data_IF_036892929639
#
_entry.id   IF_036892929639
#
_cell.length_a   1.000
_cell.length_b   1.000
_cell.length_c   1.000
_cell.angle_alpha   90.00
_cell.angle_beta   90.00
_cell.angle_gamma   90.00
#
_symmetry.space_group_name_H-M   'P 1'
#
loop_
_entity.id
_entity.type
_entity.pdbx_description
1 polymer ?
#
# COMPACT_ATOMS: atom_id res chain seq x y z
N UNK A 1 -18.75 -10.48 40.05
CA UNK A 1 -19.46 -9.89 41.21
C UNK A 1 -19.81 -11.35 41.45
N UNK A 2 -20.70 -11.42 42.79
CA UNK A 2 -21.43 -12.99 43.37
C UNK A 2 -20.39 -13.85 43.77
N UNK A 3 -19.84 -13.78 44.63
CA UNK A 3 -19.46 -15.02 45.60
C UNK A 3 -20.80 -14.66 46.76
N UNK A 4 -21.82 -15.83 46.47
CA UNK A 4 -22.78 -16.44 47.45
C UNK A 4 -22.11 -17.45 48.49
N UNK A 5 -21.44 -16.89 49.38
CA UNK A 5 -21.23 -18.64 50.40
C UNK A 5 -22.49 -18.72 50.80
N UNK A 6 -22.68 -19.91 50.62
CA UNK A 6 -23.68 -20.52 51.34
C UNK A 6 -23.86 -20.59 52.85
N UNK A 7 -24.17 -19.69 53.78
CA UNK A 7 -24.41 -20.31 55.31
C UNK A 7 -25.20 -21.47 55.15
N UNK A 8 -24.49 -22.60 55.04
CA UNK A 8 -24.61 -24.11 55.64
C UNK A 8 -24.49 -24.15 56.91
N UNK A 9 -25.79 -23.37 57.73
CA UNK A 9 -25.50 -23.06 59.16
C UNK A 9 -25.27 -25.00 60.07
N UNK A 10 -24.39 -24.54 61.01
CA UNK A 10 -24.03 -25.58 61.53
C UNK A 10 -25.18 -25.94 62.47
N UNK A 11 -26.41 -26.94 61.76
CA UNK A 11 -27.50 -27.20 63.00
C UNK A 11 -26.54 -28.56 63.72
N UNK A 12 -26.12 -27.77 64.87
CA UNK A 12 -25.69 -28.92 66.03
C UNK A 12 -26.60 -29.65 66.61
N UNK A 13 -26.98 -30.52 66.22
CA UNK A 13 -28.14 -31.44 66.89
C UNK A 13 -27.55 -31.65 68.13
N UNK A 14 -27.79 -30.81 69.24
CA UNK A 14 -27.79 -31.28 70.47
C UNK A 14 -28.78 -32.45 71.12
N UNK A 15 -28.14 -33.33 70.82
CA UNK A 15 -29.52 -34.66 71.59
C UNK A 15 -28.92 -34.29 72.84
N UNK A 16 -29.36 -33.50 73.32
CA UNK A 16 -29.61 -32.95 75.25
C UNK A 16 -30.06 -34.50 75.71
N UNK A 17 -29.54 -35.59 75.95
CA UNK A 17 -30.31 -36.73 76.81
C UNK A 17 -30.74 -35.92 78.24
N UNK A 18 -31.68 -35.48 78.11
CA UNK A 18 -32.16 -34.98 79.56
C UNK A 18 -32.83 -36.32 79.71
N UNK A 19 -32.64 -37.07 80.51
CA UNK A 19 -33.83 -38.57 81.05
C UNK A 19 -34.84 -38.13 81.98
N UNK A 20 -35.77 -37.34 80.80
CA UNK A 20 -36.93 -37.04 81.89
C UNK A 20 -37.52 -38.57 82.11
N UNK A 21 -37.97 -38.67 83.52
CA UNK A 21 -38.14 -39.75 83.79
C UNK A 21 -40.05 -39.90 83.42
N UNK A 22 -40.57 -39.11 82.88
CA UNK A 22 -41.99 -38.94 82.66
C UNK A 22 -41.95 -38.63 81.37
N UNK A 23 -43.24 -39.01 80.75
CA UNK A 23 -43.48 -39.30 78.89
C UNK A 23 -44.70 -38.88 79.34
N UNK A 24 -45.55 -37.77 77.88
CA UNK A 24 -47.01 -37.75 77.98
C UNK A 24 -47.59 -38.67 76.61
N UNK A 25 -48.19 -39.45 76.66
CA UNK A 25 -48.69 -40.14 75.43
C UNK A 25 -50.18 -40.33 75.15
N UNK A 26 -50.44 -39.94 74.17
CA UNK A 26 -52.27 -39.58 73.80
C UNK A 26 -52.85 -40.98 73.42
N UNK A 27 -53.88 -41.87 73.79
CA UNK A 27 -54.45 -42.74 73.53
C UNK A 27 -53.68 -44.09 74.00
N UNK A 28 -52.71 -44.33 75.41
CA UNK A 28 -52.64 -45.62 75.65
C UNK A 28 -53.51 -45.91 76.81
N UNK A 29 -53.99 -46.97 77.02
CA UNK A 29 -55.35 -47.30 77.67
C UNK A 29 -53.76 -47.55 78.92
N UNK A 30 -54.49 -46.92 80.37
CA UNK A 30 -53.60 -46.98 81.91
C UNK A 30 -54.70 -48.31 82.18
N UNK A 31 -54.37 -49.34 82.78
CA UNK A 31 -54.74 -50.13 83.98
C UNK A 31 -54.85 -49.34 85.33
N UNK A 32 -56.02 -48.50 85.81
CA UNK A 32 -56.25 -47.57 87.07
C UNK A 32 -56.98 -48.88 87.86
N UNK A 33 -57.85 -49.62 87.28
CA UNK A 33 -58.40 -50.46 88.07
C UNK A 33 -57.73 -52.13 89.08
N UNK A 34 -57.88 -51.74 90.20
CA UNK A 34 -57.50 -53.05 90.54
C UNK A 34 -57.36 -54.38 90.31
N UNK A 35 -58.47 -54.48 89.97
CA UNK A 35 -59.06 -56.19 89.30
C UNK A 35 -58.22 -56.35 87.72
N UNK A 36 -57.47 -55.62 86.97
CA UNK A 36 -56.47 -55.22 85.98
C UNK A 36 -55.23 -55.58 86.44
N UNK A 37 -54.69 -55.20 87.57
CA UNK A 37 -53.25 -55.51 87.93
C UNK A 37 -53.09 -57.17 88.25
N UNK A 38 -51.82 -58.08 87.67
CA UNK A 38 -51.56 -59.02 87.79
C UNK A 38 -50.59 -59.45 88.72
N UNK A 39 -50.84 -60.02 89.75
CA UNK A 39 -49.87 -60.21 91.05
C UNK A 39 -49.19 -61.54 90.51
N UNK A 40 -48.00 -60.90 90.82
CA UNK A 40 -46.39 -61.77 91.13
C UNK A 40 -46.00 -61.98 91.99
N UNK A 41 -45.34 -62.75 92.01
CA UNK A 41 -44.67 -62.86 93.24
C UNK A 41 -42.90 -62.55 93.18
N UNK A 42 -42.38 -62.06 91.90
CA UNK A 42 -41.31 -61.40 90.88
C UNK A 42 -41.45 -60.72 89.98
N UNK A 43 -40.21 -59.67 89.66
CA UNK A 43 -40.38 -58.36 88.74
C UNK A 43 -40.57 -58.74 87.23
N UNK A 44 -41.23 -58.68 86.83
CA UNK A 44 -41.59 -59.15 85.45
C UNK A 44 -40.38 -58.15 84.35
N UNK A 45 -39.29 -57.59 85.27
CA UNK A 45 -38.80 -56.55 84.20
C UNK A 45 -37.10 -57.23 84.41
N UNK A 46 -36.90 -57.87 86.22
CA UNK A 46 -35.57 -57.87 86.34
C UNK A 46 -35.57 -59.34 87.33
N UNK A 47 -36.34 -59.54 87.31
CA UNK A 47 -36.84 -61.68 88.20
C UNK A 47 -36.69 -61.15 89.49
N UNK A 48 -36.09 -60.09 90.13
CA UNK A 48 -36.40 -59.92 91.83
C UNK A 48 -37.47 -60.64 92.38
N UNK A 49 -37.44 -61.22 92.96
CA UNK A 49 -38.45 -62.25 93.98
C UNK A 49 -39.12 -61.03 95.68
N UNK A 50 -39.96 -60.39 95.15
CA UNK A 50 -40.56 -59.15 96.50
C UNK A 50 -40.60 -60.17 97.50
N UNK A 51 -40.88 -61.53 97.96
CA UNK A 51 -40.59 -62.03 99.52
C UNK A 51 -39.86 -61.42 100.34
N UNK A 52 -38.81 -61.27 99.61
CA UNK A 52 -37.57 -60.71 100.52
C UNK A 52 -37.27 -59.08 100.15
N UNK A 53 -37.75 -58.55 99.35
CA UNK A 53 -37.28 -56.91 98.73
C UNK A 53 -38.71 -55.88 99.17
N UNK A 54 -39.72 -56.31 99.21
CA UNK A 54 -40.71 -54.74 99.89
C UNK A 54 -42.13 -55.60 99.00
N UNK A 55 -43.02 -54.69 98.68
CA UNK A 55 -44.39 -54.62 98.54
C UNK A 55 -44.20 -54.51 96.75
N UNK A 56 -44.57 -55.40 96.24
CA UNK A 56 -44.51 -55.23 94.43
C UNK A 56 -45.66 -53.65 94.09
N UNK A 57 -44.34 -53.34 93.13
CA UNK A 57 -45.48 -52.08 92.59
C UNK A 57 -46.07 -52.43 91.27
N UNK A 58 -47.44 -51.96 90.48
CA UNK A 58 -47.87 -52.45 89.34
C UNK A 58 -47.35 -51.46 88.33
N UNK A 59 -47.19 -51.67 87.09
CA UNK A 59 -47.07 -50.63 86.11
C UNK A 59 -48.25 -50.65 85.59
N UNK A 60 -48.82 -49.25 85.38
CA UNK A 60 -50.18 -48.51 85.54
C UNK A 60 -50.50 -49.06 83.43
N UNK A 61 -49.27 -49.34 82.61
CA UNK A 61 -49.44 -49.43 80.82
C UNK A 61 -50.03 -50.82 81.12
N UNK A 62 -49.11 -52.02 81.97
CA UNK A 62 -49.64 -53.36 81.20
C UNK A 62 -50.20 -54.08 82.55
N UNK A 63 -50.11 -53.45 83.71
CA UNK A 63 -50.51 -53.89 85.13
C UNK A 63 -49.64 -55.17 85.72
N UNK A 64 -48.65 -55.53 85.18
CA UNK A 64 -47.43 -56.82 85.69
C UNK A 64 -46.61 -56.06 87.13
N UNK A 65 -46.91 -56.54 88.19
CA UNK A 65 -45.63 -56.88 89.45
C UNK A 65 -44.46 -56.34 88.87
N UNK A 66 -44.37 -55.19 89.60
CA UNK A 66 -42.50 -54.67 89.26
C UNK A 66 -41.67 -53.88 90.29
N UNK A 67 -40.58 -53.95 90.45
CA UNK A 67 -40.00 -53.62 91.61
C UNK A 67 -39.24 -51.98 91.51
N UNK A 68 -39.45 -51.31 92.99
CA UNK A 68 -39.48 -49.98 92.53
C UNK A 68 -38.39 -49.47 91.35
N UNK A 69 -36.83 -49.63 91.18
CA UNK A 69 -35.87 -49.59 90.34
C UNK A 69 -36.43 -50.10 89.04
N UNK A 70 -37.36 -50.74 88.70
CA UNK A 70 -37.60 -51.26 87.41
C UNK A 70 -39.16 -50.28 86.56
N UNK A 71 -39.97 -49.28 87.89
CA UNK A 71 -40.91 -48.84 87.57
C UNK A 71 -40.46 -47.47 88.03
N UNK A 72 -39.13 -46.67 87.97
CA UNK A 72 -39.29 -45.21 88.69
C UNK A 72 -39.80 -44.14 87.12
N UNK A 73 -39.91 -44.87 86.19
CA UNK A 73 -40.42 -43.71 84.95
C UNK A 73 -42.36 -43.74 85.19
N UNK A 74 -42.61 -42.65 84.69
CA UNK A 74 -43.73 -42.44 84.59
C UNK A 74 -44.46 -42.43 83.00
N UNK A 75 -45.77 -42.37 83.21
CA UNK A 75 -46.22 -42.40 81.21
C UNK A 75 -47.50 -41.70 82.25
N UNK A 76 -47.92 -40.51 81.50
CA UNK A 76 -49.39 -39.74 81.74
C UNK A 76 -48.88 -39.36 82.96
N UNK A 77 -48.27 -39.13 83.75
CA UNK A 77 -47.98 -39.10 85.51
C UNK A 77 -48.48 -40.28 86.54
N UNK A 78 -48.39 -41.68 85.76
CA UNK A 78 -49.33 -42.49 86.09
C UNK A 78 -47.81 -43.64 86.09
N UNK A 79 -46.99 -44.40 86.97
CA UNK A 79 -46.25 -45.38 87.05
C UNK A 79 -46.03 -46.54 85.68
N UNK A 80 -44.98 -46.50 84.96
CA UNK A 80 -44.91 -47.78 84.36
C UNK A 80 -43.43 -48.23 84.60
N UNK A 81 -43.53 -49.37 84.11
CA UNK A 81 -42.20 -50.47 83.85
C UNK A 81 -40.95 -49.76 82.69
N UNK A 82 -39.91 -49.88 82.72
CA UNK A 82 -38.78 -49.47 81.82
C UNK A 82 -39.47 -50.19 80.40
N UNK A 83 -39.85 -51.39 80.61
CA UNK A 83 -40.29 -51.96 79.42
C UNK A 83 -41.29 -51.15 78.64
N UNK A 84 -42.14 -50.95 79.00
CA UNK A 84 -43.48 -50.27 78.70
C UNK A 84 -43.35 -49.03 78.15
N UNK A 85 -42.49 -48.08 78.76
CA UNK A 85 -41.85 -46.94 78.91
C UNK A 85 -40.82 -47.06 77.88
N UNK A 86 -40.12 -47.56 77.52
CA UNK A 86 -39.50 -47.62 76.08
C UNK A 86 -40.16 -48.08 75.11
N UNK A 87 -41.26 -49.06 75.04
CA UNK A 87 -42.12 -49.28 74.17
C UNK A 87 -42.42 -47.94 73.79
N UNK A 88 -43.48 -47.27 74.59
CA UNK A 88 -43.78 -45.96 74.14
C UNK A 88 -42.94 -45.08 73.30
N UNK A 89 -41.86 -44.48 73.99
CA UNK A 89 -40.80 -44.32 73.11
C UNK A 89 -40.80 -44.42 72.16
N UNK A 90 -40.20 -46.15 71.50
CA UNK A 90 -40.04 -46.36 70.23
C UNK A 90 -41.09 -45.82 69.07
N UNK A 91 -42.49 -46.29 69.73
CA UNK A 91 -43.76 -45.64 68.86
C UNK A 91 -43.64 -44.49 68.60
N UNK A 92 -43.14 -43.68 69.52
CA UNK A 92 -43.50 -42.23 69.02
C UNK A 92 -42.55 -41.57 67.78
N UNK A 93 -41.09 -42.33 68.35
CA UNK A 93 -39.90 -42.00 67.77
C UNK A 93 -40.21 -42.42 66.06
N UNK A 94 -40.73 -43.46 65.81
CA UNK A 94 -41.50 -44.01 64.53
C UNK A 94 -42.37 -42.93 63.85
N UNK A 95 -43.18 -42.81 64.92
CA UNK A 95 -44.12 -41.29 64.27
C UNK A 95 -43.73 -40.21 63.49
N UNK A 96 -42.62 -39.60 64.22
CA UNK A 96 -41.78 -38.63 64.32
C UNK A 96 -41.16 -38.76 62.53
N UNK A 97 -39.88 -40.14 62.78
CA UNK A 97 -39.52 -40.64 61.44
C UNK A 97 -40.46 -41.05 60.38
N UNK A 98 -41.71 -41.01 60.55
CA UNK A 98 -42.61 -41.37 59.55
C UNK A 98 -43.03 -40.06 59.03
N UNK A 99 -43.66 -39.00 60.02
CA UNK A 99 -43.82 -37.72 59.78
C UNK A 99 -42.19 -36.83 58.72
N UNK A 100 -40.90 -37.06 59.44
CA UNK A 100 -40.14 -36.53 58.84
C UNK A 100 -39.68 -36.92 57.55
N UNK A 101 -39.66 -38.70 56.98
CA UNK A 101 -39.63 -39.19 56.05
C UNK A 101 -41.21 -38.68 54.74
N UNK A 102 -41.98 -38.44 55.15
CA UNK A 102 -43.84 -37.99 54.37
C UNK A 102 -42.80 -36.08 53.82
N UNK A 103 -42.27 -35.66 54.72
CA UNK A 103 -41.78 -34.05 54.51
C UNK A 103 -40.89 -34.17 53.59
N UNK A 104 -40.05 -35.15 53.59
CA UNK A 104 -38.79 -35.36 53.00
C UNK A 104 -38.89 -35.79 51.34
N UNK A 105 -39.98 -37.24 51.33
CA UNK A 105 -40.34 -37.39 49.78
C UNK A 105 -41.24 -35.88 49.54
N UNK A 106 -42.19 -35.28 50.05
CA UNK A 106 -42.77 -34.08 49.28
C UNK A 106 -41.78 -33.20 48.81
N UNK A 107 -40.76 -32.59 49.29
CA UNK A 107 -39.38 -31.90 49.09
C UNK A 107 -38.86 -32.50 47.97
N UNK A 108 -38.45 -33.66 47.87
CA UNK A 108 -37.66 -34.51 46.84
C UNK A 108 -38.31 -34.18 45.43
N UNK A 109 -40.02 -34.72 46.03
CA UNK A 109 -40.75 -34.49 44.37
C UNK A 109 -40.59 -32.87 44.20
N UNK A 110 -41.19 -31.60 44.93
CA UNK A 110 -40.74 -30.67 44.62
C UNK A 110 -39.51 -29.92 43.92
N UNK A 111 -38.32 -30.42 44.35
CA UNK A 111 -37.55 -30.34 43.81
C UNK A 111 -37.20 -30.92 42.16
N UNK A 112 -37.57 -32.15 42.55
CA UNK A 112 -37.73 -32.85 40.90
C UNK A 112 -38.07 -31.69 40.11
N UNK A 113 -39.30 -31.55 39.89
CA UNK A 113 -40.22 -30.49 39.23
C UNK A 113 -39.58 -29.78 38.84
N UNK A 114 -38.65 -28.87 40.01
CA UNK A 114 -38.01 -27.65 39.76
C UNK A 114 -36.54 -28.03 38.83
N UNK A 115 -35.79 -29.14 38.94
CA UNK A 115 -35.00 -29.47 37.69
C UNK A 115 -35.78 -29.80 36.60
N UNK A 116 -37.01 -30.22 36.54
CA UNK A 116 -37.24 -30.76 35.53
C UNK A 116 -37.82 -29.30 34.24
N UNK A 117 -38.63 -28.17 35.47
CA UNK A 117 -38.59 -26.90 34.62
C UNK A 117 -37.44 -26.46 34.00
N UNK A 118 -36.38 -26.65 34.95
CA UNK A 118 -34.92 -25.85 34.35
C UNK A 118 -34.26 -26.77 33.41
N UNK A 119 -34.31 -27.96 33.21
CA UNK A 119 -33.97 -28.79 32.61
C UNK A 119 -34.54 -28.39 30.85
N UNK A 120 -36.10 -27.78 30.62
CA UNK A 120 -36.96 -27.27 29.49
C UNK A 120 -36.03 -26.03 29.41
N UNK A 121 -36.26 -25.66 30.62
CA UNK A 121 -35.29 -23.87 30.38
C UNK A 121 -34.12 -23.84 28.87
N UNK A 122 -33.56 -24.88 29.93
CA UNK A 122 -31.80 -25.19 29.15
C UNK A 122 -31.94 -25.45 27.70
N UNK A 123 -32.53 -26.74 27.51
CA UNK A 123 -33.02 -26.81 26.19
C UNK A 123 -33.42 -25.75 25.01
N UNK A 124 -34.62 -24.99 25.38
CA UNK A 124 -34.80 -23.82 25.04
C UNK A 124 -33.71 -22.69 24.53
N UNK A 125 -33.15 -22.46 25.45
CA UNK A 125 -31.89 -21.61 25.43
C UNK A 125 -30.63 -22.32 24.37
N UNK A 126 -30.89 -24.07 24.62
CA UNK A 126 -29.69 -24.50 23.44
C UNK A 126 -30.34 -24.33 21.98
N UNK A 127 -31.44 -24.29 21.38
CA UNK A 127 -32.37 -24.22 20.74
C UNK A 127 -32.33 -22.66 19.84
N UNK A 128 -32.50 -21.52 20.84
CA UNK A 128 -32.61 -20.55 20.75
C UNK A 128 -30.75 -20.22 20.16
N UNK A 129 -29.27 -20.94 20.72
CA UNK A 129 -28.42 -20.39 20.19
C UNK A 129 -28.15 -21.13 19.15
N UNK A 130 -28.82 -22.92 18.33
CA UNK A 130 -28.76 -22.81 17.00
C UNK A 130 -28.83 -21.99 16.26
N UNK A 131 -30.50 -21.52 16.71
CA UNK A 131 -30.63 -20.54 15.31
C UNK A 131 -29.99 -19.48 15.44
N UNK A 132 -29.57 -18.75 16.38
CA UNK A 132 -29.04 -17.47 16.40
C UNK A 132 -27.66 -18.03 15.04
N UNK A 133 -26.18 -19.19 15.92
CA UNK A 133 -25.76 -19.55 14.56
C UNK A 133 -26.00 -19.75 13.19
N UNK A 134 -27.17 -20.42 13.11
CA UNK A 134 -27.74 -20.14 11.67
C UNK A 134 -28.34 -18.81 10.67
N UNK A 135 -28.35 -18.10 11.85
CA UNK A 135 -28.48 -16.54 10.79
C UNK A 135 -27.38 -15.67 10.78
N UNK A 136 -26.04 -16.05 11.96
CA UNK A 136 -24.26 -15.70 11.83
C UNK A 136 -24.28 -15.88 10.52
N UNK A 137 -24.45 -17.54 10.55
CA UNK A 137 -23.66 -18.05 8.72
C UNK A 137 -23.97 -17.41 7.68
N UNK A 138 -25.18 -17.12 7.69
CA UNK A 138 -26.47 -16.68 6.85
C UNK A 138 -25.76 -15.02 6.12
N UNK A 139 -25.35 -14.39 7.51
CA UNK A 139 -25.44 -13.38 7.12
C UNK A 139 -23.76 -13.31 6.66
N UNK A 140 -22.90 -14.15 6.99
CA UNK A 140 -21.60 -14.27 6.64
C UNK A 140 -21.72 -14.40 4.98
N UNK A 141 -22.46 -15.42 4.41
CA UNK A 141 -22.67 -15.65 2.87
C UNK A 141 -23.17 -14.92 2.41
N UNK A 142 -23.92 -14.18 3.13
CA UNK A 142 -24.85 -12.67 2.46
C UNK A 142 -23.31 -11.58 2.26
N UNK A 143 -22.57 -11.31 3.31
CA UNK A 143 -21.54 -10.44 2.93
C UNK A 143 -20.56 -11.29 2.01
N UNK A 144 -20.22 -12.53 2.38
CA UNK A 144 -19.58 -12.89 0.94
C UNK A 144 -19.35 -12.78 -0.32
N UNK A 145 -21.26 -12.86 -0.42
CA UNK A 145 -21.44 -12.87 -1.60
C UNK A 145 -22.11 -11.37 -2.41
N UNK A 146 -21.84 -10.37 -1.51
CA UNK A 146 -21.34 -8.97 -1.62
C UNK A 146 -20.24 -8.45 -2.31
N UNK A 147 -19.28 -9.03 -1.34
CA UNK A 147 -18.05 -8.57 -1.54
C UNK A 147 -17.49 -9.29 -3.14
N UNK A 148 -17.34 -10.49 -3.22
CA UNK A 148 -16.90 -10.90 -4.16
C UNK A 148 -16.88 -10.20 -5.92
N UNK A 149 -18.16 -9.66 -5.93
CA UNK A 149 -18.74 -9.22 -7.33
C UNK A 149 -17.61 -7.87 -7.30
N UNK A 150 -17.62 -7.16 -5.76
CA UNK A 150 -17.09 -6.03 -5.80
C UNK A 150 -15.04 -6.09 -6.01
N UNK A 151 -15.08 -7.13 -5.45
CA UNK A 151 -13.17 -7.74 -5.62
C UNK A 151 -13.22 -8.09 -6.97
N UNK A 152 -13.94 -8.67 -7.57
CA UNK A 152 -13.59 -8.54 -9.39
C UNK A 152 -13.93 -7.51 -9.88
N UNK A 153 -14.51 -6.50 -9.64
CA UNK A 153 -14.63 -5.42 -10.24
C UNK A 153 -13.60 -4.25 -10.17
N UNK A 154 -13.03 -4.71 -9.17
CA UNK A 154 -11.48 -3.76 -8.53
C UNK A 154 -10.30 -4.27 -9.16
N UNK A 155 -10.37 -6.02 -9.64
CA UNK A 155 -9.36 -6.67 -10.39
C UNK A 155 -9.55 -6.21 -11.89
N UNK A 156 -10.62 -6.52 -12.58
CA UNK A 156 -10.97 -5.94 -14.23
C UNK A 156 -10.58 -3.94 -13.83
N UNK A 157 -10.74 -3.48 -13.10
CA UNK A 157 -10.29 -1.98 -13.23
C UNK A 157 -8.65 -1.88 -13.27
N UNK A 158 -8.11 -2.71 -11.93
CA UNK A 158 -6.38 -3.13 -12.09
C UNK A 158 -6.12 -3.56 -13.18
N UNK A 159 -6.54 -4.39 -13.76
CA UNK A 159 -6.41 -4.71 -15.24
C UNK A 159 -6.57 -3.81 -16.34
N UNK A 160 -7.02 -3.02 -16.19
CA UNK A 160 -7.62 -1.74 -17.52
C UNK A 160 -6.27 -0.90 -16.94
N UNK A 161 -6.57 -0.44 -15.93
CA UNK A 161 -5.30 0.82 -15.43
C UNK A 161 -3.56 0.10 -16.12
N UNK A 162 -3.39 -1.35 -15.86
CA UNK A 162 -2.22 -1.83 -16.17
C UNK A 162 -2.11 -1.69 -17.62
N UNK A 163 -3.04 -1.96 -18.30
CA UNK A 163 -2.77 -1.93 -20.26
C UNK A 163 -2.52 -0.50 -20.08
N UNK A 164 -2.93 0.56 -19.85
CA UNK A 164 -3.52 1.74 -20.30
C UNK A 164 -1.72 2.15 -19.43
N UNK A 165 -0.77 1.86 -18.35
CA UNK A 165 0.35 2.43 -18.36
C UNK A 165 1.31 1.05 -19.34
N UNK A 166 0.77 0.07 -19.81
CA UNK A 166 1.96 -0.47 -21.05
C UNK A 166 1.77 0.31 -22.38
N UNK A 167 0.57 0.85 -23.07
CA UNK A 167 -0.03 1.65 -23.74
C UNK A 167 0.48 2.62 -23.67
N UNK A 168 0.97 3.70 -22.41
CA UNK A 168 1.41 4.81 -22.13
C UNK A 168 2.97 4.57 -22.46
N UNK A 169 3.37 3.81 -21.98
CA UNK A 169 5.32 3.34 -21.90
C UNK A 169 5.83 2.74 -23.69
N UNK A 170 4.84 2.85 -24.29
CA UNK A 170 4.78 2.38 -25.75
C UNK A 170 4.76 3.87 -26.37
N UNK A 171 4.05 4.39 -26.21
CA UNK A 171 3.90 6.39 -26.42
C UNK A 171 4.83 6.59 -26.04
N UNK A 172 5.69 6.70 -24.90
CA UNK A 172 6.77 7.47 -24.25
C UNK A 172 8.27 6.35 -25.09
N UNK A 173 8.20 5.50 -25.49
CA UNK A 173 9.32 5.01 -26.43
C UNK A 173 9.32 5.70 -27.85
N UNK A 174 8.47 5.71 -28.17
CA UNK A 174 7.81 6.32 -29.55
C UNK A 174 8.56 7.59 -29.39
N UNK A 175 7.84 8.34 -28.70
CA UNK A 175 8.08 9.39 -28.66
C UNK A 175 9.78 10.23 -28.40
N UNK A 176 10.16 9.60 -27.53
CA UNK A 176 11.80 9.50 -27.49
C UNK A 176 12.59 8.95 -28.98
N UNK A 177 11.91 8.49 -29.40
CA UNK A 177 12.71 7.51 -30.78
C UNK A 177 12.29 8.95 -31.88
N UNK A 178 11.28 9.36 -31.80
CA UNK A 178 10.99 10.63 -32.62
C UNK A 178 11.78 11.54 -32.31
N UNK A 179 11.61 11.94 -30.69
CA UNK A 179 12.87 12.87 -30.71
C UNK A 179 14.25 12.74 -31.33
N UNK A 180 14.79 11.60 -31.01
CA UNK A 180 15.79 10.98 -31.86
C UNK A 180 16.53 11.63 -32.74
N UNK A 181 15.35 11.33 -34.14
CA UNK A 181 15.18 11.47 -35.37
C UNK A 181 15.53 12.94 -35.75
N UNK A 182 14.45 13.67 -35.06
CA UNK A 182 14.88 15.43 -34.70
C UNK A 182 16.22 15.86 -34.40
N UNK A 183 16.66 15.38 -33.15
CA UNK A 183 17.81 15.80 -33.20
C UNK A 183 19.29 15.76 -34.23
N UNK A 184 19.07 14.67 -34.80
CA UNK A 184 19.94 14.10 -36.24
C UNK A 184 19.30 14.89 -37.55
N UNK A 185 18.01 15.28 -37.56
CA UNK A 185 17.80 16.32 -38.87
C UNK A 185 18.23 17.75 -38.02
N UNK A 186 18.57 18.36 -36.91
CA UNK A 186 18.78 19.43 -36.69
C UNK A 186 19.90 19.53 -37.28
N UNK A 187 21.35 18.52 -36.44
CA UNK A 187 22.46 18.37 -37.00
C UNK A 187 23.03 18.63 -38.28
N UNK A 188 22.41 17.68 -38.84
CA UNK A 188 22.31 17.70 -40.71
C UNK A 188 21.95 19.08 -41.16
N UNK A 189 20.92 19.75 -40.43
CA UNK A 189 20.87 21.06 -41.07
C UNK A 189 21.91 21.95 -40.92
N UNK A 190 22.77 21.93 -39.19
CA UNK A 190 23.69 22.84 -39.48
C UNK A 190 24.47 22.45 -39.92
N UNK A 191 25.05 21.01 -40.42
CA UNK A 191 26.32 20.59 -40.97
C UNK A 191 26.04 21.56 -42.63
N UNK A 192 24.27 21.11 -43.14
CA UNK A 192 24.49 21.78 -44.54
C UNK A 192 23.85 23.69 -44.43
N UNK A 193 23.69 24.43 -43.37
CA UNK A 193 24.27 25.87 -43.33
C UNK A 193 25.79 25.86 -43.13
N UNK A 194 26.80 25.00 -42.90
CA UNK A 194 27.77 25.37 -42.39
C UNK A 194 28.64 25.77 -43.76
N UNK A 195 28.13 24.82 -44.57
CA UNK A 195 28.81 24.09 -45.92
C UNK A 195 28.30 25.19 -46.80
N UNK A 196 26.72 25.72 -46.50
CA UNK A 196 26.65 26.59 -47.48
C UNK A 196 26.82 28.17 -47.60
N UNK A 197 27.73 28.23 -45.74
CA UNK A 197 28.10 29.63 -45.21
C UNK A 197 29.59 29.47 -46.76
N UNK A 198 30.25 28.42 -46.39
CA UNK A 198 31.57 28.06 -46.80
C UNK A 198 31.77 28.36 -48.10
N UNK A 199 30.33 27.94 -49.38
CA UNK A 199 30.56 28.09 -50.50
C UNK A 199 30.14 29.30 -50.73
N UNK A 200 29.07 30.06 -50.12
CA UNK A 200 29.25 31.94 -50.11
C UNK A 200 30.81 32.47 -49.94
N UNK A 201 31.48 32.43 -48.68
CA UNK A 201 33.21 32.69 -49.34
C UNK A 201 33.66 32.24 -50.29
N UNK A 202 33.62 31.39 -50.85
CA UNK A 202 34.34 30.56 -52.16
C UNK A 202 34.33 31.77 -53.54
N UNK A 203 32.37 32.09 -53.42
CA UNK A 203 31.99 32.37 -54.49
C UNK A 203 32.53 33.91 -54.15
N UNK A 204 32.64 34.68 -53.28
CA UNK A 204 33.09 36.28 -53.02
C UNK A 204 34.16 36.13 -53.58
N UNK A 205 35.07 35.40 -52.76
CA UNK A 205 36.56 35.50 -53.45
C UNK A 205 36.87 35.75 -54.51
N UNK A 206 35.84 34.59 -55.37
CA UNK A 206 36.41 34.26 -56.85
C UNK A 206 35.66 35.39 -57.71
N UNK A 207 34.31 36.15 -57.02
CA UNK A 207 34.18 37.65 -57.80
C UNK A 207 35.51 38.52 -57.38
N UNK A 208 35.74 38.75 -56.18
CA UNK A 208 36.83 39.61 -56.01
C UNK A 208 37.98 39.28 -57.40
N UNK A 209 38.68 38.16 -57.16
CA UNK A 209 39.89 37.52 -57.79
C UNK A 209 39.04 38.43 -60.00
N UNK A 210 37.71 38.38 -60.19
CA UNK A 210 37.25 38.11 -61.47
C UNK A 210 37.27 39.55 -61.28
N UNK A 211 36.94 40.76 -60.21
CA UNK A 211 36.65 41.78 -60.73
C UNK A 211 38.61 42.23 -60.63
N UNK A 212 39.33 42.11 -60.09
CA UNK A 212 40.82 42.60 -59.86
C UNK A 212 41.31 41.99 -61.26
N UNK A 213 41.07 40.74 -62.03
CA UNK A 213 41.61 40.20 -63.53
C UNK A 213 40.74 41.36 -64.85
N UNK A 214 39.27 41.23 -63.93
CA UNK A 214 38.95 42.66 -65.21
C UNK A 214 39.18 44.07 -64.89
N UNK A 215 39.58 44.74 -63.85
CA UNK A 215 40.67 45.96 -63.77
C UNK A 215 42.01 45.91 -64.34
N UNK A 216 42.78 44.73 -63.83
CA UNK A 216 44.17 44.56 -65.10
C UNK A 216 43.95 44.17 -66.32
N UNK A 217 42.44 43.49 -66.44
CA UNK A 217 42.49 43.92 -68.23
C UNK A 217 42.24 44.94 -68.86
N UNK A 218 41.41 45.78 -68.24
CA UNK A 218 41.19 47.48 -68.61
C UNK A 218 42.34 48.30 -68.73
N UNK A 219 43.50 48.03 -67.66
CA UNK A 219 44.95 48.98 -67.99
C UNK A 219 45.51 47.90 -68.69
N UNK A 220 45.50 46.91 -69.21
CA UNK A 220 46.47 46.10 -70.30
C UNK A 220 45.85 47.14 -71.63
N UNK A 221 44.45 46.77 -71.76
CA UNK A 221 43.66 47.06 -73.10
C UNK A 221 44.44 49.29 -73.20
N UNK A 222 43.96 49.73 -71.88
CA UNK A 222 44.83 51.10 -72.16
C UNK A 222 46.29 51.19 -72.54
N UNK A 223 46.98 50.41 -71.97
CA UNK A 223 48.48 50.22 -72.17
C UNK A 223 48.67 50.04 -73.61
N UNK A 224 48.14 48.97 -74.54
CA UNK A 224 47.81 48.78 -75.39
C UNK A 224 47.23 49.83 -76.70
N UNK A 225 46.03 50.64 -76.12
CA UNK A 225 46.17 51.83 -76.67
C UNK A 225 47.28 53.12 -77.04
N UNK A 226 47.76 52.85 -75.62
CA UNK A 226 48.92 54.09 -75.57
C UNK A 226 49.51 54.15 -76.22
N UNK A 227 50.43 52.42 -76.47
CA UNK A 227 51.36 51.98 -77.09
C UNK A 227 51.26 52.14 -78.75
N UNK A 228 49.75 51.56 -78.82
CA UNK A 228 49.62 52.16 -80.76
C UNK A 228 49.48 53.16 -81.04
N UNK A 229 49.07 54.69 -80.21
CA UNK A 229 49.28 55.45 -80.04
C UNK A 229 50.39 56.25 -80.26
N UNK A 230 51.57 55.80 -79.31
CA UNK A 230 52.54 56.14 -79.59
C UNK A 230 54.14 55.12 -81.48
N UNK A 231 53.28 54.32 -81.08
CA UNK A 231 53.64 53.69 -82.68
C UNK A 231 53.53 54.70 -84.21
N UNK A 232 52.35 54.92 -83.62
CA UNK A 232 51.88 56.22 -84.92
C UNK A 232 53.03 57.03 -85.12
N UNK A 233 52.66 57.91 -83.51
CA UNK A 233 53.17 58.80 -83.20
C UNK A 233 55.00 58.83 -84.20
N UNK A 234 55.41 57.46 -83.56
CA UNK A 234 57.12 57.13 -84.44
C UNK A 234 56.64 57.05 -85.70
N UNK A 235 56.08 56.46 -85.92
CA UNK A 235 55.50 56.64 -87.76
C UNK A 235 55.69 57.63 -88.42
N UNK A 236 54.63 58.44 -87.84
CA UNK A 236 54.92 60.39 -88.19
C UNK A 236 56.29 60.82 -88.24
N UNK A 237 56.52 60.57 -87.25
CA UNK A 237 57.87 61.66 -87.00
C UNK A 237 58.77 60.28 -88.21
N UNK A 238 59.09 59.78 -88.20
CA UNK A 238 59.58 58.62 -89.26
C UNK A 238 59.75 59.63 -90.83
N UNK A 239 58.19 59.14 -91.27
CA UNK A 239 57.79 60.11 -92.34
C UNK A 239 58.06 61.61 -91.72
N UNK A 240 57.64 62.60 -91.29
CA UNK A 240 58.94 63.78 -90.96
C UNK A 240 60.43 63.67 -91.45
N UNK A 241 60.91 62.83 -90.70
CA UNK A 241 62.16 62.90 -90.64
C UNK A 241 62.77 62.02 -92.49
N UNK A 242 62.06 61.12 -92.92
CA UNK A 242 62.22 61.00 -94.66
C UNK A 242 61.51 62.21 -95.20
N UNK A 243 60.87 62.61 -95.24
CA UNK A 243 60.42 63.95 -95.95
C UNK A 243 61.65 65.11 -95.83
N UNK A 244 61.85 65.43 -94.58
CA UNK A 244 63.25 66.21 -94.36
C UNK A 244 64.60 65.90 -95.30
N UNK A 245 64.70 64.40 -94.92
CA UNK A 245 66.04 63.51 -96.24
C UNK A 245 65.69 63.99 -97.37
N UNK A 246 64.54 63.77 -97.65
CA UNK A 246 64.07 63.71 -99.19
C UNK A 246 64.50 65.46 -99.79
N UNK A 247 64.03 66.64 -98.47
CA UNK A 247 64.07 67.97 -98.77
C UNK A 247 65.75 68.48 -99.10
N UNK A 248 66.20 67.66 -97.95
CA UNK A 248 68.12 67.75 -97.96
C UNK A 248 68.48 67.37 -99.04
N UNK A 249 68.25 66.55 -99.88
CA UNK A 249 68.66 65.75 -101.09
C UNK A 249 68.05 66.51 -102.06
N UNK A 250 67.12 67.20 -102.02
CA UNK A 250 66.68 67.77 -103.63
C UNK A 250 67.34 69.69 -102.86
N UNK A 251 67.73 69.96 -101.47
CA UNK A 251 68.56 71.25 -101.38
C UNK A 251 70.44 70.80 -102.18
N UNK A 252 70.87 69.40 -101.44
CA UNK A 252 71.72 68.97 -102.00
C UNK A 252 71.94 68.91 -103.54
N UNK A 253 71.43 68.50 -104.21
CA UNK A 253 70.61 68.44 -105.63
C UNK A 253 70.86 69.77 -106.35
N UNK A 254 70.11 70.29 -105.59
CA UNK A 254 69.84 72.54 -106.01
C UNK A 254 70.98 73.17 -105.80
N UNK A 255 71.81 72.74 -104.58
CA UNK A 255 73.36 72.85 -104.63
C UNK A 255 74.38 72.32 -105.88
N UNK A 256 74.62 71.35 -105.92
CA UNK A 256 75.35 70.30 -107.05
C UNK A 256 74.52 71.19 -108.58
N UNK A 257 73.46 71.46 -108.57
CA UNK A 257 73.11 71.52 -109.61
C UNK A 257 73.66 73.25 -110.11
N UNK A 258 73.71 74.09 -108.28
CA UNK A 258 74.36 75.75 -108.57
C UNK A 258 75.62 75.79 -108.81
N UNK A 259 76.36 74.40 -108.23
CA UNK A 259 77.73 74.47 -108.04
C UNK A 259 78.55 73.86 -109.75
N UNK A 260 77.53 73.04 -110.54
CA UNK A 260 77.75 72.39 -111.60
C UNK A 260 77.62 73.50 -112.73
N UNK A 261 76.52 74.87 -112.36
CA UNK A 261 76.40 76.03 -113.29
C UNK A 261 77.34 76.95 -113.30
N UNK A 262 78.09 77.06 -111.91
CA UNK A 262 79.46 77.82 -111.74
C UNK A 262 80.67 77.51 -112.39
N UNK A 263 80.91 75.71 -112.41
CA UNK A 263 81.75 75.29 -112.77
C UNK A 263 81.95 75.16 -114.39
N UNK A 264 80.24 75.09 -114.92
CA UNK A 264 80.45 75.56 -116.59
C UNK A 264 80.30 76.93 -117.23
N UNK A 265 80.40 77.99 -116.47
CA UNK A 265 81.34 79.74 -116.68
C UNK A 265 82.76 79.30 -115.99
N UNK A 266 83.35 78.19 -115.96
CA UNK A 266 84.22 78.11 -116.43
C UNK A 266 84.90 78.19 -117.69
N UNK A 267 85.53 78.76 -118.26
CA UNK A 267 86.00 78.16 -119.62
C UNK A 267 86.05 78.83 -121.00
N UNK A 268 85.44 80.33 -121.13
CA UNK A 268 84.61 80.92 -121.86
C UNK A 268 85.20 82.30 -122.25
N UNK A 269 86.16 82.87 -120.73
CA UNK A 269 86.83 84.16 -121.15
C UNK A 269 88.15 84.26 -120.46
N UNK A 270 88.84 83.17 -121.12
CA UNK A 270 90.27 82.77 -121.35
C UNK A 270 90.92 82.87 -122.16
N UNK A 271 90.26 82.83 -123.33
CA UNK A 271 91.15 82.64 -124.51
C UNK A 271 90.56 83.27 -125.99
N UNK A 272 90.27 84.58 -125.27
CA UNK A 272 90.44 85.70 -126.37
C UNK A 272 90.55 87.31 -126.15
N UNK A 273 92.40 87.38 -125.48
CA UNK A 273 93.04 88.12 -125.60
C UNK A 273 94.84 87.85 -125.38
N UNK A 274 95.23 87.27 -126.49
CA UNK A 274 96.52 87.11 -127.11
C UNK A 274 96.57 86.44 -128.32
N UNK A 275 95.90 87.36 -129.50
CA UNK A 275 96.69 87.11 -130.58
C UNK A 275 96.08 88.18 -131.70
N UNK A 276 96.97 89.41 -131.19
CA UNK A 276 97.82 90.62 -132.33
C UNK A 276 98.76 91.12 -131.76
N UNK A 277 100.20 90.96 -131.81
CA UNK A 277 101.22 90.51 -133.33
C UNK A 277 100.47 91.12 -134.68
N UNK A 278 101.19 91.81 -135.26
CA UNK A 278 101.51 92.25 -136.47
C UNK A 278 101.10 93.27 -137.60
N UNK A 279 101.68 93.76 -138.17
CA UNK A 279 101.48 94.52 -139.45
C UNK A 279 101.18 95.95 -139.22
N UNK A 280 102.14 96.90 -139.62
CA UNK A 280 102.63 97.69 -141.08
C UNK A 280 101.25 98.32 -141.52
N UNK A 281 101.25 98.95 -142.13
CA UNK A 281 102.16 100.41 -142.52
C UNK A 281 101.21 101.06 -143.59
N UNK A 282 101.74 102.88 -143.85
CA UNK A 282 100.87 103.68 -144.62
C UNK A 282 99.26 104.04 -144.09
#
# INVERSE_FOLDING_TARGET
>A
MLNKTSSFDQLSFNFGVTQENKTYVVGIKMKDNESEWLQGNECIVCDLNFSKSGKPHHCRVCGNSVCKNCSYKMVNDKRSCDLCFKRIQLVDQEKLKKQQIKSKKESIKELKNQIQKQQEKNDQMKNQLIELQKQFERQEREHAQQEKPLEDQFDQKINMIRQQIENNNRLDENIKGERIQLEEIEREIIDLHNNIQKKGFDIKFANERKKEFHENLQKHEKHLKDLQQSLEQKQQEYTEIENRRTAQKQIISEENEKNEKNEKKSSDLNKEQKHKENCIIY
#
